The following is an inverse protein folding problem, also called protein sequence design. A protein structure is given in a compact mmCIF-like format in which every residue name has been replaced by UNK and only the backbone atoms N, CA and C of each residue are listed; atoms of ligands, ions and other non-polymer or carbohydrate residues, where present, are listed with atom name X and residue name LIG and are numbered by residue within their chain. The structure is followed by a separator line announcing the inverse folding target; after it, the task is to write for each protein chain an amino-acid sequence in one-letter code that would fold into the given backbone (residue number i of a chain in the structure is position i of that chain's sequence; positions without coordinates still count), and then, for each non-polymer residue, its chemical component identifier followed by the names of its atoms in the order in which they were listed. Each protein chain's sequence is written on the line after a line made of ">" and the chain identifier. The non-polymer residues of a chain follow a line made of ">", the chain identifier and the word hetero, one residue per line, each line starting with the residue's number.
data_IF_549574124403
#
_entry.id   IF_549574124403
#
_cell.length_a   1.000
_cell.length_b   1.000
_cell.length_c   1.000
_cell.angle_alpha   90.00
_cell.angle_beta   90.00
_cell.angle_gamma   90.00
#
_symmetry.space_group_name_H-M   'P 1'
#
loop_
_entity.id
_entity.type
_entity.pdbx_description
1 polymer ?
#
# COMPACT_ATOMS: atom_id res chain seq x y z
N UNK A 1 28.85 22.08 15.50
CA UNK A 1 29.70 20.97 14.87
C UNK A 1 30.78 20.62 15.02
N UNK A 2 31.87 21.51 15.44
CA UNK A 2 32.96 20.90 15.95
C UNK A 2 32.90 20.70 17.43
N UNK A 3 31.77 21.18 18.34
CA UNK A 3 31.77 20.62 19.87
C UNK A 3 31.25 19.20 19.84
N UNK A 4 30.46 18.89 18.74
CA UNK A 4 30.09 17.43 18.89
C UNK A 4 30.94 16.68 18.38
N UNK A 5 31.82 16.78 17.54
CA UNK A 5 32.48 15.98 16.84
C UNK A 5 33.93 15.98 18.13
N UNK A 6 34.01 16.17 19.31
CA UNK A 6 35.06 16.62 20.15
C UNK A 6 34.00 15.30 21.28
N UNK A 7 33.13 15.55 21.41
CA UNK A 7 32.35 14.80 22.65
C UNK A 7 32.10 13.25 21.83
N UNK A 8 31.47 13.18 20.54
CA UNK A 8 30.93 12.18 20.77
C UNK A 8 32.47 11.20 19.83
N UNK A 9 33.09 9.89 19.74
CA UNK A 9 33.89 9.51 19.02
C UNK A 9 34.09 8.93 17.93
N UNK A 10 34.28 8.99 17.01
CA UNK A 10 35.13 8.86 16.31
C UNK A 10 34.75 6.82 15.59
N UNK A 11 33.45 6.93 14.51
CA UNK A 11 33.56 5.40 13.87
C UNK A 11 34.83 5.12 13.17
N UNK A 12 35.25 3.69 13.68
CA UNK A 12 36.77 3.50 13.05
C UNK A 12 35.95 2.25 12.25
N UNK A 13 36.73 2.50 10.74
CA UNK A 13 36.48 1.53 9.94
C UNK A 13 36.81 -0.13 10.21
N UNK A 14 37.69 -0.26 11.03
CA UNK A 14 38.20 -1.62 11.25
C UNK A 14 37.19 -2.22 12.11
N UNK A 15 35.97 -2.33 13.01
CA UNK A 15 35.51 -2.42 13.65
C UNK A 15 34.11 -2.44 13.49
N UNK A 16 33.32 -3.81 13.90
CA UNK A 16 32.07 -3.78 13.02
C UNK A 16 31.07 -2.65 14.17
N UNK A 17 30.36 -2.25 13.07
CA UNK A 17 29.46 -0.92 12.94
C UNK A 17 28.42 -0.93 14.37
N UNK A 18 27.68 -1.88 14.36
CA UNK A 18 26.62 -2.35 15.39
C UNK A 18 27.27 -2.50 16.85
N UNK A 19 28.69 -3.06 16.69
CA UNK A 19 29.29 -3.07 18.30
C UNK A 19 29.59 -1.84 18.64
N UNK A 20 30.03 -0.81 17.78
CA UNK A 20 30.79 0.95 17.75
C UNK A 20 29.06 1.38 18.26
N UNK A 21 28.03 1.22 17.70
CA UNK A 21 27.07 1.84 18.24
C UNK A 21 26.23 1.52 19.46
N UNK A 22 26.65 0.17 19.94
CA UNK A 22 25.96 -0.57 20.62
C UNK A 22 26.63 0.29 22.07
N UNK A 23 27.88 0.66 22.20
CA UNK A 23 28.93 1.66 23.33
C UNK A 23 28.48 2.58 23.62
N UNK A 24 27.70 2.99 22.38
CA UNK A 24 27.16 4.86 22.73
C UNK A 24 25.86 4.35 23.22
N UNK A 25 25.26 3.47 23.34
CA UNK A 25 24.20 3.54 23.85
C UNK A 25 24.08 4.02 25.33
N UNK A 26 24.77 3.71 26.31
CA UNK A 26 24.96 4.86 27.43
C UNK A 26 25.17 5.83 27.55
N UNK A 27 25.90 6.65 26.20
CA UNK A 27 26.08 8.26 26.46
C UNK A 27 24.82 9.27 26.38
N UNK A 28 23.54 8.89 26.23
CA UNK A 28 22.29 9.15 25.99
C UNK A 28 22.37 10.25 27.09
N UNK A 29 22.66 10.09 27.97
CA UNK A 29 22.46 11.03 29.56
C UNK A 29 23.97 12.10 30.03
N UNK A 30 24.83 11.68 29.09
CA UNK A 30 26.01 12.62 28.92
C UNK A 30 25.53 14.02 29.06
N UNK A 31 25.76 14.62 29.79
CA UNK A 31 25.26 16.30 30.32
C UNK A 31 26.21 16.83 29.17
N UNK A 32 26.89 16.73 28.96
CA UNK A 32 27.50 17.75 27.82
C UNK A 32 26.88 17.64 26.40
N UNK A 33 26.73 16.07 25.81
CA UNK A 33 25.44 16.06 24.88
C UNK A 33 24.40 16.71 25.12
N UNK A 34 23.59 16.39 26.50
CA UNK A 34 22.58 17.23 26.62
C UNK A 34 22.74 19.12 26.23
N UNK A 35 23.40 19.81 26.73
CA UNK A 35 23.71 20.98 26.44
C UNK A 35 23.73 21.28 25.15
N UNK A 36 24.98 20.29 24.32
CA UNK A 36 24.82 20.06 22.85
C UNK A 36 23.61 20.41 22.12
N UNK A 37 22.33 19.18 22.55
CA UNK A 37 20.86 18.69 22.36
C UNK A 37 20.25 20.55 22.15
N UNK A 38 20.14 21.14 23.60
CA UNK A 38 19.77 22.32 24.01
C UNK A 38 20.28 23.56 23.42
N UNK A 39 21.36 23.31 22.41
CA UNK A 39 21.44 24.20 21.55
C UNK A 39 20.79 24.00 19.81
N UNK A 40 20.57 22.76 19.53
CA UNK A 40 19.35 22.30 18.01
C UNK A 40 17.84 22.81 18.01
N UNK A 41 17.87 24.40 17.32
CA UNK A 41 16.73 24.86 17.46
C UNK A 41 15.82 24.08 16.38
N UNK A 42 15.91 22.64 16.33
CA UNK A 42 15.36 21.75 15.57
C UNK A 42 14.20 21.41 16.34
N UNK A 43 12.98 20.86 15.92
CA UNK A 43 11.83 20.39 16.49
C UNK A 43 11.47 18.85 15.44
N UNK A 44 12.22 17.58 16.16
CA UNK A 44 12.03 16.83 15.56
C UNK A 44 10.64 15.94 14.81
N UNK A 45 10.60 15.81 14.00
CA UNK A 45 9.58 15.28 13.21
C UNK A 45 8.65 16.33 13.47
N UNK A 46 8.69 17.68 13.49
CA UNK A 46 7.71 18.53 13.43
C UNK A 46 7.90 19.45 11.54
N UNK A 47 9.36 19.01 11.21
CA UNK A 47 9.71 20.20 10.10
C UNK A 47 9.06 20.39 8.81
N UNK A 48 8.20 19.22 8.87
CA UNK A 48 6.58 19.29 7.29
C UNK A 48 5.91 20.46 8.16
N UNK A 49 5.32 20.72 9.62
CA UNK A 49 4.37 21.36 10.18
C UNK A 49 4.48 22.26 10.15
N UNK A 50 5.83 22.75 10.44
CA UNK A 50 6.53 24.29 10.93
C UNK A 50 6.71 24.81 9.97
N UNK A 51 7.27 24.09 8.85
CA UNK A 51 7.53 24.76 7.27
C UNK A 51 6.18 25.25 6.49
N UNK A 52 4.96 24.19 6.57
CA UNK A 52 3.82 24.26 6.14
C UNK A 52 3.41 25.67 6.57
N UNK A 53 3.49 25.93 8.10
CA UNK A 53 2.54 26.80 8.83
C UNK A 53 3.85 28.27 8.10
N UNK A 54 4.87 28.22 8.31
CA UNK A 54 5.44 29.00 7.56
C UNK A 54 4.99 29.54 6.03
N UNK A 55 4.87 28.96 5.19
CA UNK A 55 4.47 28.96 3.88
C UNK A 55 3.67 29.56 4.09
N UNK A 56 2.60 29.28 4.45
CA UNK A 56 1.13 29.89 4.42
C UNK A 56 0.79 30.68 4.93
N UNK A 57 1.58 31.23 6.10
CA UNK A 57 1.72 32.44 6.93
C UNK A 57 2.05 33.53 5.89
N UNK A 58 3.21 32.94 5.10
CA UNK A 58 4.00 34.38 4.45
C UNK A 58 3.45 34.33 3.43
N UNK A 59 2.55 33.43 2.41
CA UNK A 59 1.67 33.48 1.77
C UNK A 59 0.35 34.13 1.47
N UNK A 60 0.13 34.33 3.12
CA UNK A 60 -1.13 34.72 3.66
C UNK A 60 -2.72 33.63 2.75
N UNK A 61 -2.52 32.91 2.78
CA UNK A 61 -3.21 31.51 2.68
C UNK A 61 -3.96 30.75 3.76
N UNK A 62 -4.92 30.34 4.40
CA UNK A 62 -5.65 29.44 5.16
C UNK A 62 -4.35 27.84 5.27
N UNK A 63 -3.69 27.58 6.20
CA UNK A 63 -3.40 26.38 6.02
C UNK A 63 -4.40 25.15 6.40
N UNK A 64 -3.78 23.94 5.20
CA UNK A 64 -4.96 23.04 5.04
C UNK A 64 -5.25 22.33 6.83
N UNK A 65 -6.45 22.17 7.20
CA UNK A 65 -7.14 21.22 8.09
C UNK A 65 -6.71 19.59 8.48
N UNK A 66 -6.35 19.21 7.23
CA UNK A 66 -5.26 17.83 7.18
C UNK A 66 -3.88 18.27 8.02
N UNK A 67 -3.37 17.14 8.57
CA UNK A 67 -1.20 17.20 9.34
C UNK A 67 -0.75 17.36 7.42
N UNK A 68 0.64 17.86 7.78
CA UNK A 68 1.80 18.32 6.58
C UNK A 68 2.30 16.74 6.56
N UNK A 69 1.86 15.95 5.11
CA UNK A 69 2.17 14.93 4.94
C UNK A 69 4.00 15.19 4.05
N UNK A 70 5.23 14.50 4.72
CA UNK A 70 6.38 14.41 3.85
C UNK A 70 6.19 13.13 2.49
N UNK A 71 6.03 13.01 1.51
CA UNK A 71 6.75 11.31 1.07
C UNK A 71 7.48 11.18 1.90
N UNK A 72 7.32 9.54 1.88
CA UNK A 72 8.60 9.17 2.45
C UNK A 72 10.45 9.33 1.46
N UNK A 73 10.70 9.56 1.97
CA UNK A 73 12.08 9.40 1.26
C UNK A 73 12.51 7.95 0.98
N UNK A 74 12.21 7.79 -0.03
CA UNK A 74 12.61 6.06 -0.66
C UNK A 74 13.90 5.54 -0.60
N UNK A 75 13.83 4.80 0.40
CA UNK A 75 15.33 4.31 0.88
C UNK A 75 15.98 3.85 -0.65
N UNK A 76 16.98 4.15 -1.07
CA UNK A 76 18.16 3.69 -2.04
C UNK A 76 17.62 2.02 -1.70
N UNK A 77 17.18 1.19 -2.46
CA UNK A 77 17.47 0.09 -2.60
C UNK A 77 18.61 -0.30 -3.52
N UNK A 78 19.53 -1.40 -3.26
CA UNK A 78 20.77 -1.78 -3.64
C UNK A 78 20.58 -1.56 -5.22
N UNK A 79 21.75 -0.46 -5.62
CA UNK A 79 22.02 -0.13 -6.94
C UNK A 79 21.31 -0.60 -7.90
N UNK A 80 19.99 -0.03 -8.25
CA UNK A 80 19.35 -1.25 -9.17
C UNK A 80 20.10 -0.94 -10.83
N UNK A 81 20.21 -1.94 -11.46
CA UNK A 81 21.28 -1.90 -12.62
C UNK A 81 21.22 -0.89 -13.47
N UNK A 82 21.77 0.07 -14.25
CA UNK A 82 21.46 0.92 -15.00
C UNK A 82 20.39 1.11 -15.87
N UNK A 83 19.04 0.99 -15.77
CA UNK A 83 18.44 1.20 -16.52
C UNK A 83 17.41 0.42 -16.07
N UNK A 84 17.06 0.23 -14.87
CA UNK A 84 15.96 0.28 -13.90
C UNK A 84 14.79 1.31 -13.97
N UNK A 85 14.02 1.00 -14.89
CA UNK A 85 13.29 2.13 -14.80
C UNK A 85 12.08 1.94 -13.13
N UNK A 86 12.36 3.05 -12.41
CA UNK A 86 10.98 2.98 -11.32
C UNK A 86 9.39 2.82 -11.54
N UNK A 87 8.97 2.10 -11.37
CA UNK A 87 7.60 1.85 -11.38
C UNK A 87 7.07 3.23 -10.59
N UNK A 88 5.88 3.86 -11.13
CA UNK A 88 4.84 4.60 -10.42
C UNK A 88 4.29 4.01 -9.40
N UNK A 89 4.16 4.60 -8.48
CA UNK A 89 3.38 4.21 -7.88
C UNK A 89 1.85 3.77 -7.74
N UNK A 90 1.03 3.00 -7.38
CA UNK A 90 -0.58 2.91 -7.21
C UNK A 90 -1.12 4.62 -7.00
N UNK A 91 -2.19 5.25 -7.04
CA UNK A 91 -2.93 6.34 -6.58
C UNK A 91 -3.73 5.21 -5.55
N UNK A 92 -3.96 5.67 -4.28
CA UNK A 92 -4.81 5.28 -3.49
C UNK A 92 -6.45 5.82 -3.73
N UNK A 93 -6.76 4.66 -3.80
CA UNK A 93 -8.56 4.65 -3.98
C UNK A 93 -9.01 3.98 -3.35
N UNK A 94 -10.28 5.02 -2.98
CA UNK A 94 -11.74 4.38 -2.43
C UNK A 94 -12.62 3.37 -3.77
N UNK A 95 -13.15 2.05 -3.22
CA UNK A 95 -13.86 1.14 -4.14
C UNK A 95 -14.72 1.20 -3.38
N UNK A 96 -16.08 1.16 -4.89
CA UNK A 96 -17.18 0.23 -4.39
C UNK A 96 -17.22 -0.47 -5.43
N UNK A 97 -17.63 -1.76 -4.55
CA UNK A 97 -17.94 -2.91 -5.66
C UNK A 97 -19.52 -3.61 -5.22
N UNK A 98 -20.24 -3.60 -6.34
CA UNK A 98 -21.68 -4.30 -6.45
C UNK A 98 -20.82 -5.76 -7.33
N UNK A 99 -21.89 -6.45 -6.36
CA UNK A 99 -21.89 -8.21 -6.92
C UNK A 99 -23.28 -8.68 -7.04
N UNK A 100 -23.97 -8.98 -8.51
CA UNK A 100 -24.87 -9.48 -8.55
C UNK A 100 -24.68 -11.00 -9.05
N UNK A 101 -25.67 -12.24 -8.53
CA UNK A 101 -25.96 -13.21 -8.80
C UNK A 101 -26.09 -13.81 -10.23
N UNK A 102 -26.58 -12.93 -10.85
CA UNK A 102 -27.54 -12.95 -11.88
C UNK A 102 -26.99 -13.99 -13.26
N UNK A 103 -26.09 -14.59 -12.52
CA UNK A 103 -24.52 -15.60 -13.42
C UNK A 103 -25.73 -15.93 -14.45
N UNK A 104 -25.27 -16.12 -15.84
CA UNK A 104 -25.11 -17.20 -16.94
C UNK A 104 -24.79 -18.56 -16.72
N UNK A 105 -25.22 -19.76 -17.19
CA UNK A 105 -24.54 -20.84 -17.02
C UNK A 105 -22.78 -20.66 -17.26
N UNK A 106 -22.41 -19.97 -18.41
CA UNK A 106 -21.06 -19.82 -18.41
C UNK A 106 -20.22 -18.67 -17.53
N UNK A 107 -20.41 -18.24 -16.71
CA UNK A 107 -19.94 -17.07 -15.72
C UNK A 107 -20.96 -17.29 -13.98
N UNK A 108 -20.08 -17.59 -13.11
CA UNK A 108 -20.29 -17.55 -11.34
C UNK A 108 -21.37 -16.26 -11.26
N UNK A 109 -20.98 -14.98 -11.70
CA UNK A 109 -21.59 -14.07 -11.45
C UNK A 109 -20.83 -12.42 -12.35
N UNK A 110 -21.38 -11.83 -11.52
CA UNK A 110 -21.12 -10.15 -12.06
C UNK A 110 -20.92 -9.37 -11.15
N UNK A 111 -19.51 -8.77 -11.16
CA UNK A 111 -19.08 -7.63 -10.39
C UNK A 111 -18.77 -6.26 -11.26
N UNK A 112 -19.40 -5.04 -10.12
CA UNK A 112 -19.23 -3.73 -10.96
C UNK A 112 -18.37 -3.16 -9.65
N UNK A 113 -16.97 -2.95 -10.28
CA UNK A 113 -16.36 -1.96 -9.70
C UNK A 113 -16.46 -0.60 -10.17
N UNK A 114 -16.44 0.69 -9.20
CA UNK A 114 -16.14 1.58 -9.58
C UNK A 114 -15.16 3.09 -8.32
N UNK A 115 -14.26 3.52 -8.98
CA UNK A 115 -12.96 3.69 -8.23
C UNK A 115 -13.26 5.47 -8.05
N UNK A 116 -12.38 5.27 -6.63
CA UNK A 116 -12.75 7.04 -6.43
C UNK A 116 -11.44 7.92 -5.95
N UNK A 117 -11.08 8.61 -6.69
CA UNK A 117 -9.52 8.94 -5.83
C UNK A 117 -9.60 9.27 -4.35
N UNK A 118 -8.45 8.35 -3.70
CA UNK A 118 -8.61 8.63 -2.22
C UNK A 118 -8.14 10.14 -1.50
N UNK A 119 -7.18 11.06 -2.41
CA UNK A 119 -6.63 12.39 -1.70
C UNK A 119 -8.33 13.16 -1.95
N UNK A 120 -9.06 12.96 -3.12
CA UNK A 120 -9.92 13.80 -3.25
C UNK A 120 -11.24 13.52 -2.26
N UNK A 121 -11.13 12.78 -1.53
CA UNK A 121 -11.97 11.91 -0.68
C UNK A 121 -12.07 12.89 0.90
N UNK A 122 -11.25 14.65 0.88
CA UNK A 122 -11.07 14.61 2.39
C UNK A 122 -12.32 16.26 2.36
N UNK A 123 -13.48 16.03 2.15
CA UNK A 123 -14.13 17.08 2.22
C UNK A 123 -15.60 16.55 3.25
N UNK A 124 -16.05 17.64 3.71
CA UNK A 124 -17.16 17.41 4.85
C UNK A 124 -18.54 16.41 3.92
N UNK A 125 -18.29 16.05 3.33
CA UNK A 125 -19.55 14.99 2.62
C UNK A 125 -20.12 13.64 3.47
N UNK A 126 -21.05 12.98 2.83
CA UNK A 126 -21.39 11.60 3.50
C UNK A 126 -19.99 10.60 2.60
N UNK A 127 -19.44 9.90 3.95
CA UNK A 127 -18.35 9.01 3.16
C UNK A 127 -19.64 8.11 2.33
N UNK A 128 -18.34 7.90 0.70
CA UNK A 128 -18.97 6.46 0.42
C UNK A 128 -19.10 5.40 1.26
N UNK A 129 -20.66 4.81 1.14
CA UNK A 129 -21.21 3.56 1.85
C UNK A 129 -20.43 2.33 0.93
N UNK A 130 -20.01 1.62 2.07
CA UNK A 130 -19.24 0.13 1.52
C UNK A 130 -18.25 -0.07 0.91
N UNK A 131 -17.45 1.03 0.84
CA UNK A 131 -16.06 1.18 0.10
C UNK A 131 -15.24 0.68 0.55
N UNK A 132 -14.54 -0.24 -0.24
CA UNK A 132 -13.02 -0.23 -0.14
C UNK A 132 -11.57 0.25 -0.04
N UNK A 133 -10.48 0.59 0.86
CA UNK A 133 -9.69 1.54 0.13
C UNK A 133 -8.22 0.57 -0.15
N UNK A 134 -8.22 0.70 -1.14
CA UNK A 134 -6.90 0.05 -2.32
C UNK A 134 -5.71 0.95 -2.16
N UNK A 135 -4.66 0.30 -1.57
CA UNK A 135 -3.64 1.59 -1.56
C UNK A 135 -2.29 0.74 -2.30
N UNK A 136 -1.37 1.64 -2.75
CA UNK A 136 0.15 0.81 -3.00
C UNK A 136 0.99 0.71 -1.73
N UNK A 137 1.42 -0.76 -1.47
CA UNK A 137 2.25 -0.95 -0.52
C UNK A 137 3.22 -0.05 0.15
N UNK A 138 3.82 0.31 -0.81
CA UNK A 138 5.35 1.53 -0.86
C UNK A 138 4.89 2.87 -0.97
N UNK A 139 3.61 2.86 -0.97
CA UNK A 139 2.97 4.22 -0.80
C UNK A 139 3.83 5.19 0.18
N UNK A 140 3.95 6.39 0.08
CA UNK A 140 5.59 7.14 0.16
C UNK A 140 4.38 7.63 1.54
N UNK A 141 3.04 8.01 1.51
CA UNK A 141 2.43 8.32 2.65
C UNK A 141 1.76 7.08 3.34
N UNK A 142 2.25 6.99 4.56
CA UNK A 142 2.55 5.83 5.26
C UNK A 142 0.68 5.20 5.48
N UNK A 143 -0.23 6.84 5.71
CA UNK A 143 -1.53 6.44 6.36
C UNK A 143 -2.41 5.79 5.22
N UNK A 144 -1.48 5.93 3.93
CA UNK A 144 -3.05 5.01 2.97
C UNK A 144 -2.25 3.04 3.40
N UNK A 145 -1.14 3.11 2.87
CA UNK A 145 -1.00 1.12 3.16
C UNK A 145 -1.48 0.57 4.62
N UNK A 146 -1.37 1.38 5.79
CA UNK A 146 -1.52 1.04 6.96
C UNK A 146 -3.07 1.15 7.12
N UNK A 147 -4.38 1.45 6.03
CA UNK A 147 -5.96 1.44 6.55
C UNK A 147 -5.96 0.83 4.93
N UNK A 148 -5.17 0.34 4.36
CA UNK A 148 -5.62 -0.27 2.90
C UNK A 148 -6.43 -1.56 3.16
N UNK A 149 -7.78 -1.45 2.71
CA UNK A 149 -8.29 -3.42 3.01
C UNK A 149 -7.58 -4.06 2.00
N UNK A 150 -7.10 -3.51 0.81
CA UNK A 150 -6.82 -3.97 -0.51
C UNK A 150 -5.29 -3.08 -0.94
N UNK A 151 -4.00 -4.07 -0.50
CA UNK A 151 -2.68 -3.35 -0.94
C UNK A 151 -2.34 -4.15 -2.31
N UNK A 152 -1.50 -3.39 -2.97
CA UNK A 152 -1.15 -3.28 -4.31
C UNK A 152 0.12 -3.59 -4.52
N UNK A 153 0.78 -4.24 -5.08
CA UNK A 153 2.03 -4.47 -5.33
C UNK A 153 2.54 -4.82 -6.91
N UNK A 154 3.14 -3.41 -7.36
CA UNK A 154 3.34 -3.44 -8.86
C UNK A 154 4.27 -4.46 -9.25
N UNK A 155 4.35 -4.74 -10.72
CA UNK A 155 5.33 -5.54 -11.41
C UNK A 155 6.77 -5.03 -11.18
N UNK A 156 7.81 -5.67 -10.83
CA UNK A 156 8.87 -5.56 -10.18
C UNK A 156 9.66 -4.89 -9.09
N UNK A 157 8.33 -4.95 -7.90
CA UNK A 157 8.95 -3.92 -6.97
C UNK A 157 9.43 -4.95 -5.99
N UNK A 158 9.26 -6.24 -6.02
CA UNK A 158 10.02 -7.57 -5.42
C UNK A 158 10.96 -8.54 -6.04
N UNK A 159 12.16 -8.53 -4.97
CA UNK A 159 13.09 -9.02 -5.81
C UNK A 159 13.00 -10.83 -5.53
N UNK A 160 11.82 -10.92 -5.65
CA UNK A 160 11.34 -12.49 -6.19
C UNK A 160 10.13 -12.77 -6.98
N UNK A 161 9.91 -14.01 -6.91
CA UNK A 161 8.19 -14.35 -7.27
C UNK A 161 7.29 -13.34 -6.49
N UNK A 162 6.02 -13.07 -6.53
CA UNK A 162 5.33 -13.00 -6.05
C UNK A 162 4.43 -13.92 -5.20
N UNK A 163 4.92 -15.40 -5.56
CA UNK A 163 4.52 -16.18 -4.59
C UNK A 163 5.34 -16.57 -3.69
N UNK A 164 6.90 -16.15 -3.53
CA UNK A 164 8.05 -16.16 -2.57
C UNK A 164 7.65 -15.09 -1.80
N UNK A 165 6.96 -14.07 -1.78
CA UNK A 165 6.80 -13.05 -0.77
C UNK A 165 6.07 -13.66 0.68
N UNK A 166 6.93 -12.90 1.86
CA UNK A 166 6.25 -13.62 2.87
C UNK A 166 5.25 -12.58 3.79
N UNK A 167 3.96 -13.03 3.22
CA UNK A 167 2.60 -12.24 3.03
C UNK A 167 2.71 -12.32 4.89
N UNK A 168 3.18 -13.31 5.70
CA UNK A 168 3.24 -13.56 6.98
C UNK A 168 4.56 -12.12 7.82
N UNK A 169 5.01 -11.58 7.09
CA UNK A 169 6.03 -10.16 7.94
C UNK A 169 5.04 -9.29 7.54
N UNK A 170 4.08 -8.92 6.62
CA UNK A 170 3.18 -7.72 5.83
C UNK A 170 1.89 -7.79 6.94
N UNK A 171 1.00 -8.33 6.77
CA UNK A 171 0.07 -9.24 7.55
C UNK A 171 0.30 -8.86 8.81
N UNK A 172 1.97 -8.69 9.62
CA UNK A 172 1.94 -8.35 10.93
C UNK A 172 2.04 -6.93 10.71
N UNK A 173 2.56 -6.35 10.18
CA UNK A 173 2.62 -4.84 9.86
C UNK A 173 1.35 -4.25 9.76
N UNK A 174 0.02 -4.69 9.04
CA UNK A 174 -1.28 -4.13 8.92
C UNK A 174 -2.29 -4.91 9.26
N UNK A 175 -2.98 -4.54 10.25
CA UNK A 175 -4.05 -4.79 11.18
C UNK A 175 -5.05 -4.02 10.84
N UNK A 176 -6.10 -5.33 9.52
CA UNK A 176 -6.72 -4.56 8.50
C UNK A 176 -6.56 -4.95 7.16
N UNK A 177 -5.59 -4.92 6.36
CA UNK A 177 -5.47 -6.02 5.21
C UNK A 177 -6.16 -7.20 5.05
N UNK A 178 -7.38 -7.13 4.29
CA UNK A 178 -7.88 -8.63 4.11
C UNK A 178 -7.29 -9.10 2.44
N UNK A 179 -6.67 -8.29 1.88
CA UNK A 179 -6.06 -9.14 0.69
C UNK A 179 -4.76 -8.40 0.21
N UNK A 180 -3.72 -8.71 0.30
CA UNK A 180 -2.65 -8.51 -0.95
C UNK A 180 -2.49 -8.59 -2.38
N UNK A 181 -2.80 -7.86 -3.29
CA UNK A 181 -2.75 -8.06 -4.57
C UNK A 181 -1.33 -7.87 -5.86
N UNK A 182 -0.73 -8.87 -5.84
CA UNK A 182 0.75 -8.72 -6.31
C UNK A 182 0.50 -8.88 -8.05
N UNK A 183 0.76 -7.77 -9.04
CA UNK A 183 0.56 -7.68 -10.16
C UNK A 183 1.25 -8.65 -10.84
N UNK A 184 0.21 -9.64 -11.69
CA UNK A 184 1.04 -10.81 -12.76
C UNK A 184 0.99 -10.33 -14.22
N UNK A 185 1.55 -10.65 -14.99
CA UNK A 185 1.31 -10.54 -16.47
C UNK A 185 -0.13 -10.14 -16.59
N UNK A 186 -0.14 -9.66 -18.03
CA UNK A 186 -1.40 -9.01 -18.70
C UNK A 186 -2.46 -8.37 -17.82
N UNK A 187 -2.14 -7.53 -16.56
CA UNK A 187 -2.65 -7.28 -15.58
C UNK A 187 -3.84 -8.30 -14.66
N UNK A 188 -3.55 -9.17 -14.81
CA UNK A 188 -3.60 -10.11 -13.49
C UNK A 188 -3.11 -9.98 -12.14
N UNK A 189 -3.35 -10.57 -11.02
CA UNK A 189 -2.82 -10.60 -10.03
C UNK A 189 -2.96 -11.57 -9.51
N UNK A 190 -1.60 -12.30 -8.88
CA UNK A 190 -1.98 -13.28 -7.20
C UNK A 190 -2.58 -12.22 -5.78
N UNK A 191 -4.00 -12.74 -5.54
CA UNK A 191 -4.13 -12.14 -4.73
C UNK A 191 -4.24 -13.54 -3.39
N UNK A 192 -3.25 -12.87 -2.43
CA UNK A 192 -2.57 -13.54 -0.96
C UNK A 192 -4.23 -13.14 -0.18
N UNK A 193 -4.74 -14.02 0.42
CA UNK A 193 -5.62 -13.99 1.54
C UNK A 193 -5.27 -13.74 3.40
N UNK A 194 -5.56 -13.45 4.09
CA UNK A 194 -5.50 -13.40 5.39
C UNK A 194 -5.47 -14.48 6.01
N UNK A 195 -5.97 -16.26 5.58
CA UNK A 195 -6.14 -17.12 6.09
C UNK A 195 -4.78 -18.21 5.10
N UNK A 196 -3.81 -17.30 4.42
CA UNK A 196 -3.23 -17.78 3.34
C UNK A 196 -3.57 -18.33 2.61
N UNK A 197 -4.62 -18.55 1.83
CA UNK A 197 -5.03 -19.23 0.53
C UNK A 197 -5.00 -17.89 -0.66
N UNK A 198 -4.58 -18.49 -1.60
CA UNK A 198 -3.92 -17.67 -3.21
C UNK A 198 -4.69 -17.87 -4.02
N UNK A 199 -5.30 -17.04 -4.88
CA UNK A 199 -5.81 -16.98 -6.00
C UNK A 199 -5.18 -16.69 -7.24
N UNK A 200 -4.78 -17.17 -8.02
CA UNK A 200 -4.61 -16.59 -9.19
C UNK A 200 -5.07 -16.16 -9.89
N UNK A 201 -5.28 -15.20 -10.87
CA UNK A 201 -5.97 -14.02 -11.37
C UNK A 201 -6.15 -13.56 -12.57
N UNK A 202 -6.24 -13.93 -13.72
CA UNK A 202 -6.26 -13.47 -15.14
C UNK A 202 -7.44 -13.03 -15.95
N UNK A 203 -6.73 -12.49 -16.95
CA UNK A 203 -8.60 -12.12 -17.40
C UNK A 203 -8.57 -13.03 -19.19
N UNK A 204 -9.19 -13.23 -19.09
CA UNK A 204 -9.72 -14.24 -20.25
C UNK A 204 -10.33 -13.58 -21.42
N UNK A 205 -10.94 -12.87 -20.89
CA UNK A 205 -11.44 -11.68 -22.72
C UNK A 205 -11.10 -10.32 -21.46
N UNK A 206 -10.09 -9.70 -22.07
CA UNK A 206 -9.30 -8.26 -21.43
C UNK A 206 -10.23 -7.39 -21.93
N UNK A 207 -10.80 -6.64 -21.69
CA UNK A 207 -11.23 -5.47 -22.02
C UNK A 207 -9.79 -3.88 -21.92
N UNK A 208 -9.90 -2.66 -22.41
CA UNK A 208 -9.04 -1.55 -22.59
C UNK A 208 -9.04 -0.79 -21.61
N UNK A 209 -9.96 -0.99 -20.31
CA UNK A 209 -9.87 -0.53 -18.75
C UNK A 209 -9.54 -1.67 -18.05
N UNK A 210 -9.10 -2.48 -18.23
CA UNK A 210 -8.40 -3.49 -17.49
C UNK A 210 -7.49 -3.54 -17.44
N UNK A 211 -7.35 -3.72 -15.50
CA UNK A 211 -6.03 -3.37 -14.78
C UNK A 211 -6.17 -4.45 -13.64
N UNK A 212 -4.83 -4.51 -13.12
CA UNK A 212 -4.78 -5.46 -12.07
C UNK A 212 -5.37 -4.85 -10.39
N UNK A 213 -5.05 -3.53 -10.57
CA UNK A 213 -6.14 -3.14 -8.76
C UNK A 213 -7.47 -3.07 -9.20
N UNK A 214 -7.99 -3.33 -10.29
CA UNK A 214 -9.47 -3.79 -11.15
C UNK A 214 -9.36 -4.93 -10.58
N UNK A 215 -8.34 -5.81 -11.28
CA UNK A 215 -8.78 -7.54 -10.57
C UNK A 215 -8.98 -7.74 -8.98
N UNK A 216 -7.88 -7.07 -8.52
CA UNK A 216 -7.61 -7.04 -6.93
C UNK A 216 -9.03 -6.54 -6.54
N UNK A 217 -9.41 -5.66 -6.63
CA UNK A 217 -10.79 -5.24 -5.90
C UNK A 217 -11.88 -5.95 -6.29
N UNK A 218 -12.41 -6.74 -7.26
CA UNK A 218 -13.63 -7.64 -7.95
C UNK A 218 -13.13 -8.56 -7.14
N UNK A 219 -11.75 -9.73 -7.05
CA UNK A 219 -11.34 -10.80 -6.01
C UNK A 219 -11.94 -10.31 -4.36
N UNK A 220 -11.35 -9.32 -4.52
CA UNK A 220 -11.58 -8.61 -2.28
C UNK A 220 -13.10 -9.42 -2.40
N UNK A 221 -13.99 -8.48 -2.92
CA UNK A 221 -15.16 -8.18 -2.96
C UNK A 221 -16.07 -9.78 -3.18
N UNK A 222 -15.67 -10.15 -4.02
CA UNK A 222 -16.19 -11.26 -4.59
C UNK A 222 -15.35 -12.50 -3.18
N UNK A 223 -14.61 -12.55 -2.73
CA UNK A 223 -14.35 -13.73 -1.11
C UNK A 223 -14.79 -13.21 0.07
N UNK A 224 -14.88 -11.84 0.09
CA UNK A 224 -15.46 -10.79 1.23
C UNK A 224 -16.91 -11.06 1.57
N UNK A 225 -17.66 -11.23 0.35
CA UNK A 225 -18.88 -11.88 0.44
C UNK A 225 -19.11 -12.65 0.96
N UNK A 226 -18.34 -14.05 0.12
CA UNK A 226 -18.48 -15.87 0.77
C UNK A 226 -18.25 -15.64 2.20
N UNK A 227 -17.16 -14.67 2.68
CA UNK A 227 -17.08 -14.39 4.25
C UNK A 227 -18.00 -14.20 5.05
N UNK A 228 -18.85 -12.94 4.31
CA UNK A 228 -20.09 -12.55 4.87
C UNK A 228 -21.39 -13.08 5.21
N UNK A 229 -21.37 -14.00 3.64
CA UNK A 229 -22.94 -14.87 3.67
C UNK A 229 -22.76 -16.04 4.80
N UNK A 230 -21.59 -16.33 5.90
CA UNK A 230 -21.19 -17.10 6.27
C UNK A 230 -21.48 -19.03 5.39
N UNK A 231 -21.45 -18.79 4.20
CA UNK A 231 -20.92 -19.77 3.41
C UNK A 231 -19.69 -19.23 2.80
N UNK A 232 -18.97 -19.59 3.74
CA UNK A 232 -17.33 -19.99 3.72
C UNK A 232 -17.48 -21.20 2.64
N UNK A 233 -16.99 -21.68 1.67
CA UNK A 233 -17.24 -22.58 1.19
C UNK A 233 -15.94 -23.29 1.00
N UNK A 234 -16.03 -24.29 1.35
CA UNK A 234 -15.01 -25.34 1.17
C UNK A 234 -13.77 -24.57 0.17
N UNK A 235 -12.75 -24.26 0.03
CA UNK A 235 -12.03 -23.69 -0.81
C UNK A 235 -12.44 -24.28 -2.39
N UNK A 236 -12.69 -23.65 -3.26
CA UNK A 236 -13.51 -24.49 -4.27
C UNK A 236 -12.54 -25.27 -5.25
N UNK A 237 -12.91 -26.06 -5.77
CA UNK A 237 -12.32 -27.14 -6.34
C UNK A 237 -12.19 -26.88 -7.66
N UNK A 238 -12.38 -25.90 -8.15
CA UNK A 238 -12.28 -25.47 -9.52
C UNK A 238 -12.27 -24.05 -9.91
N UNK A 239 -11.47 -23.41 -11.14
CA UNK A 239 -11.53 -22.13 -11.15
C UNK A 239 -13.54 -21.73 -10.69
N UNK A 240 -12.98 -20.21 -10.90
CA UNK A 240 -14.56 -19.71 -10.98
C UNK A 240 -14.24 -18.37 -12.01
N UNK A 241 -15.52 -18.06 -12.94
CA UNK A 241 -15.29 -17.24 -13.56
C UNK A 241 -16.13 -15.80 -13.07
N UNK A 242 -15.80 -14.85 -13.07
CA UNK A 242 -16.51 -13.80 -13.01
C UNK A 242 -16.96 -12.45 -13.92
N UNK A 243 -17.75 -11.96 -14.89
CA UNK A 243 -17.78 -11.02 -15.59
C UNK A 243 -17.43 -9.55 -14.51
N UNK A 244 -16.51 -8.70 -15.09
CA UNK A 244 -16.00 -7.20 -14.49
C UNK A 244 -16.43 -6.76 -15.11
N UNK A 245 -17.22 -5.62 -14.74
CA UNK A 245 -17.24 -4.23 -15.41
C UNK A 245 -17.03 -2.69 -14.68
N UNK A 246 -16.34 -1.99 -15.22
CA UNK A 246 -15.51 -0.72 -15.18
C UNK A 246 -16.91 0.39 -14.92
N UNK A 247 -17.75 0.48 -13.83
CA UNK A 247 -18.81 1.46 -13.25
C UNK A 247 -19.57 1.36 -14.67
N UNK A 248 -19.93 2.23 -15.57
CA UNK A 248 -20.61 2.17 -16.33
C UNK A 248 -20.24 2.40 -17.83
N UNK A 249 -19.17 1.68 -17.86
CA UNK A 249 -18.48 1.43 -19.19
C UNK A 249 -18.84 -0.44 -19.67
N UNK A 250 -19.35 0.21 -21.19
CA UNK A 250 -20.20 -0.78 -22.02
C UNK A 250 -19.36 -2.05 -21.89
N UNK A 251 -18.11 -2.21 -21.90
CA UNK A 251 -17.36 -3.48 -22.03
C UNK A 251 -17.30 -4.58 -20.73
N UNK A 252 -17.64 -5.74 -20.91
CA UNK A 252 -17.06 -6.09 -19.60
C UNK A 252 -15.93 -7.39 -19.86
N UNK A 253 -15.48 -7.20 -18.79
CA UNK A 253 -14.01 -8.02 -19.14
C UNK A 253 -14.65 -9.70 -18.21
N UNK A 254 -14.10 -10.68 -19.17
CA UNK A 254 -14.10 -11.82 -18.34
C UNK A 254 -12.82 -12.14 -17.06
N UNK A 255 -12.70 -12.50 -16.14
CA UNK A 255 -11.94 -12.84 -14.69
C UNK A 255 -11.76 -14.46 -14.88
N UNK A 256 -10.70 -15.14 -15.05
CA UNK A 256 -10.83 -16.29 -14.00
C UNK A 256 -9.74 -16.92 -12.59
N UNK A 257 -10.59 -16.97 -11.82
CA UNK A 257 -10.04 -17.42 -10.39
C UNK A 257 -9.47 -18.48 -10.23
N UNK A 258 -8.46 -18.94 -10.39
CA UNK A 258 -8.06 -19.78 -9.90
C UNK A 258 -6.99 -20.37 -8.59
N UNK A 259 -7.97 -20.73 -7.97
CA UNK A 259 -7.22 -21.41 -5.69
C UNK A 259 -6.15 -21.91 -6.08
N UNK A 260 -5.19 -21.80 -5.52
CA UNK A 260 -3.43 -22.51 -5.58
C UNK A 260 -3.06 -22.66 -4.48
#
# INVERSE_FOLDING_TARGET
>A
MSRLGRILPRLSADRPVLRQLAALHGQRDDPELQAVGETVTSEPGRSAELLRRLFYAWLRLDEPAHPASVPAIPIPSQPSSPGTRRVPHEAPMFVTVSVTDDGTVAVDGEVIVRRYPAAQQHGHGPHIASSHLTADRDDPDRRWPRTADVLLVPRGRTAGRPEDDPWCAYAAESSGCGLLAAETEEDGCLALLPDGGRVRVSWLERPAWAAFPVAASAVYAWTVRERAAGTARARPTRSERIAVRAGDLPDAGLLDLAYV
#
